data_IF_471869710604
#
_entry.id   IF_471869710604
#
_cell.length_a   1.000
_cell.length_b   1.000
_cell.length_c   1.000
_cell.angle_alpha   90.00
_cell.angle_beta   90.00
_cell.angle_gamma   90.00
#
_symmetry.space_group_name_H-M   'P 1'
#
loop_
_entity.id
_entity.type
_entity.pdbx_description
1 polymer ?
#
# COMPACT_ATOMS: atom_id res chain seq x y z
N UNK A 1 -5.14 -24.76 -15.81
CA UNK A 1 -6.32 -23.49 -16.53
C UNK A 1 -7.09 -23.77 -15.49
N UNK A 2 -7.16 -22.44 -14.76
CA UNK A 2 -8.39 -22.11 -13.71
C UNK A 2 -9.61 -21.69 -14.25
N UNK A 3 -10.75 -23.18 -14.23
CA UNK A 3 -11.90 -23.19 -15.44
C UNK A 3 -13.21 -21.66 -15.07
N UNK A 4 -12.63 -21.31 -14.11
CA UNK A 4 -13.72 -20.13 -13.26
C UNK A 4 -13.69 -19.13 -14.02
N UNK A 5 -14.85 -18.43 -14.63
CA UNK A 5 -14.50 -17.13 -14.91
C UNK A 5 -13.96 -15.90 -14.43
N UNK A 6 -13.25 -15.20 -15.01
CA UNK A 6 -13.24 -14.01 -14.33
C UNK A 6 -14.16 -12.76 -14.13
N UNK A 7 -14.83 -12.94 -13.22
CA UNK A 7 -16.05 -11.69 -13.08
C UNK A 7 -15.70 -10.56 -12.83
N UNK A 8 -14.91 -10.63 -11.41
CA UNK A 8 -14.07 -9.28 -10.84
C UNK A 8 -12.87 -9.24 -10.71
N UNK A 9 -12.71 -8.37 -10.34
CA UNK A 9 -11.19 -7.77 -10.27
C UNK A 9 -10.23 -6.93 -9.52
N UNK A 10 -9.98 -6.90 -8.53
CA UNK A 10 -9.30 -6.14 -7.50
C UNK A 10 -7.83 -5.33 -8.00
N UNK A 11 -7.97 -4.28 -8.13
CA UNK A 11 -6.39 -3.69 -8.84
C UNK A 11 -5.43 -3.71 -7.41
N UNK A 12 -5.00 -4.34 -7.56
CA UNK A 12 -3.57 -5.08 -6.31
C UNK A 12 -2.41 -3.80 -6.43
N UNK A 13 -1.89 -3.57 -7.72
CA UNK A 13 -0.51 -2.85 -7.89
C UNK A 13 -0.42 -1.44 -9.12
N UNK A 14 -0.14 -0.81 -9.20
CA UNK A 14 -0.10 0.55 -10.41
C UNK A 14 1.34 0.17 -11.02
N UNK A 15 0.59 0.18 -12.08
CA UNK A 15 2.01 0.11 -13.33
C UNK A 15 2.23 1.02 -13.65
N UNK A 16 3.91 0.99 -13.37
CA UNK A 16 4.13 3.25 -13.86
C UNK A 16 5.31 2.42 -15.13
N UNK A 17 5.28 3.59 -16.32
CA UNK A 17 6.55 3.61 -16.96
C UNK A 17 7.71 3.65 -15.86
N UNK A 18 9.34 3.06 -16.90
CA UNK A 18 10.65 3.67 -15.97
C UNK A 18 10.62 5.01 -16.61
N UNK A 19 10.39 4.72 -17.47
CA UNK A 19 11.41 6.43 -18.72
C UNK A 19 10.26 7.58 -18.05
N UNK A 20 9.42 7.79 -18.24
CA UNK A 20 8.47 8.98 -17.70
C UNK A 20 7.69 9.04 -16.58
N UNK A 21 8.00 7.97 -15.76
CA UNK A 21 7.29 7.76 -14.33
C UNK A 21 5.50 7.63 -14.26
N UNK A 22 5.00 7.72 -15.71
CA UNK A 22 3.35 8.13 -15.51
C UNK A 22 2.34 6.18 -15.83
N UNK A 23 1.81 6.61 -15.01
CA UNK A 23 0.81 5.37 -14.86
C UNK A 23 0.25 4.45 -15.89
N UNK A 24 0.82 3.92 -16.82
CA UNK A 24 0.47 2.77 -17.92
C UNK A 24 -0.69 1.59 -17.80
N UNK A 25 -0.98 1.70 -16.91
CA UNK A 25 -1.87 0.37 -16.37
C UNK A 25 -1.70 0.14 -14.67
N UNK A 26 -2.76 -0.88 -14.58
CA UNK A 26 -3.09 -1.49 -12.76
C UNK A 26 -3.15 -3.27 -13.54
N UNK A 27 -2.36 -3.55 -12.65
CA UNK A 27 -2.69 -5.33 -11.97
C UNK A 27 -3.66 -5.75 -11.50
N UNK A 28 -4.67 -6.51 -11.72
CA UNK A 28 -5.91 -6.70 -11.28
C UNK A 28 -5.71 -8.16 -10.53
N UNK A 29 -5.89 -8.38 -9.61
CA UNK A 29 -6.36 -10.24 -8.89
C UNK A 29 -7.61 -10.56 -9.24
N UNK A 30 -7.91 -11.03 -9.79
CA UNK A 30 -9.38 -11.63 -10.53
C UNK A 30 -10.05 -12.78 -9.19
N UNK A 31 -11.14 -12.76 -8.86
CA UNK A 31 -11.75 -13.78 -7.95
C UNK A 31 -11.50 -15.21 -8.03
N UNK A 32 -11.22 -15.77 -9.02
CA UNK A 32 -10.47 -16.98 -9.74
C UNK A 32 -9.06 -17.11 -8.73
N UNK A 33 -8.32 -16.22 -8.40
CA UNK A 33 -6.70 -16.03 -8.16
C UNK A 33 -5.97 -15.85 -9.23
N UNK A 34 -6.70 -15.37 -10.82
CA UNK A 34 -5.40 -15.27 -11.74
C UNK A 34 -5.33 -13.85 -11.34
N UNK A 35 -4.06 -13.50 -12.08
CA UNK A 35 -3.75 -11.96 -11.90
C UNK A 35 -3.11 -11.95 -13.21
N UNK A 36 -3.56 -10.80 -13.83
CA UNK A 36 -3.54 -9.93 -15.01
C UNK A 36 -3.31 -8.41 -15.12
N UNK A 37 -2.25 -8.25 -16.00
CA UNK A 37 -1.98 -6.57 -16.09
C UNK A 37 -3.35 -5.96 -17.46
N UNK A 38 -3.97 -4.85 -16.86
CA UNK A 38 -4.49 -3.90 -17.50
C UNK A 38 -4.02 -2.74 -17.94
N UNK A 39 -3.81 -2.76 -19.14
CA UNK A 39 -2.34 -1.73 -19.67
C UNK A 39 -3.55 -0.72 -20.40
N UNK A 40 -3.52 0.54 -20.24
CA UNK A 40 -4.17 1.71 -20.99
C UNK A 40 -3.76 1.82 -22.62
N UNK A 41 -2.96 1.88 -22.58
CA UNK A 41 -1.85 2.70 -24.61
C UNK A 41 -1.18 0.77 -25.00
N UNK A 42 -1.90 -0.15 -24.25
CA UNK A 42 -1.00 -1.36 -24.75
C UNK A 42 0.48 -1.90 -23.77
N UNK A 43 0.78 -2.76 -24.25
CA UNK A 43 1.75 -3.57 -23.31
C UNK A 43 3.08 -3.09 -23.31
N UNK A 44 3.46 -2.37 -22.60
CA UNK A 44 4.66 -1.57 -22.25
C UNK A 44 5.98 -2.74 -21.48
N UNK A 45 7.08 -2.78 -22.06
CA UNK A 45 8.18 -3.81 -21.29
C UNK A 45 8.94 -2.95 -20.50
N UNK A 46 8.88 -1.80 -20.21
CA UNK A 46 9.80 -0.55 -19.46
C UNK A 46 9.42 -0.07 -18.45
N UNK A 47 8.50 -1.13 -17.65
CA UNK A 47 7.62 -0.89 -16.96
C UNK A 47 8.20 -1.23 -15.30
N UNK A 48 7.66 -0.65 -14.15
CA UNK A 48 7.76 -1.10 -12.39
C UNK A 48 6.17 -1.08 -12.12
N UNK A 49 6.29 -2.12 -10.74
CA UNK A 49 5.20 -2.25 -9.97
C UNK A 49 5.14 -1.56 -9.36
N UNK A 50 3.99 -1.04 -8.98
CA UNK A 50 4.26 -0.89 -7.12
C UNK A 50 2.85 -0.70 -6.72
N UNK A 51 3.07 -1.18 -5.52
CA UNK A 51 1.51 -1.08 -4.55
C UNK A 51 0.99 -0.02 -4.90
N UNK A 52 -0.82 -0.13 -4.96
CA UNK A 52 -1.65 1.10 -4.73
C UNK A 52 -1.20 1.18 -3.04
N UNK A 53 -0.62 2.18 -2.40
CA UNK A 53 -0.73 2.68 -1.53
C UNK A 53 -1.73 2.53 -0.43
N UNK A 54 -2.05 1.47 -0.02
CA UNK A 54 -3.26 1.13 0.86
C UNK A 54 -2.60 2.13 1.85
N UNK A 55 -3.37 3.33 2.13
CA UNK A 55 -2.76 4.06 3.45
C UNK A 55 -2.67 2.90 4.62
N UNK A 56 -1.19 3.21 5.46
CA UNK A 56 -0.79 2.31 6.17
C UNK A 56 -2.58 1.72 7.07
N UNK A 57 -3.23 0.78 7.37
CA UNK A 57 -4.18 0.22 8.34
C UNK A 57 -3.27 0.81 9.82
N UNK A 58 -4.12 1.99 10.19
CA UNK A 58 -3.49 2.09 11.39
C UNK A 58 -3.13 1.06 12.09
N UNK A 59 -1.65 0.78 12.57
CA UNK A 59 -1.14 -0.23 12.95
C UNK A 59 -1.08 0.33 14.76
N UNK A 60 -2.69 -0.30 15.41
CA UNK A 60 -3.41 -0.24 16.48
C UNK A 60 -2.27 -1.00 17.03
N UNK A 61 -1.38 -0.45 17.18
CA UNK A 61 -0.08 -0.72 18.37
C UNK A 61 1.39 0.40 18.26
N UNK A 62 0.54 1.20 19.35
CA UNK A 62 1.36 2.34 19.61
C UNK A 62 1.96 1.49 20.79
N UNK A 63 3.71 1.27 19.84
CA UNK A 63 4.37 1.03 21.54
C UNK A 63 4.90 2.23 21.81
N UNK A 64 4.57 2.60 22.84
CA UNK A 64 4.59 3.95 23.90
C UNK A 64 6.40 4.20 23.86
N UNK A 65 6.83 5.29 23.35
CA UNK A 65 8.22 6.10 23.49
C UNK A 65 8.40 6.28 25.21
N UNK A 66 9.60 5.31 25.27
CA UNK A 66 9.98 4.91 26.86
C UNK A 66 10.93 6.10 27.17
N UNK A 67 10.67 7.50 26.87
CA UNK A 67 11.59 8.93 26.96
C UNK A 67 10.90 9.98 26.76
N UNK A 68 10.24 10.16 27.42
CA UNK A 68 9.57 11.59 28.50
C UNK A 68 10.12 11.64 29.70
N UNK A 69 11.12 11.97 30.39
CA UNK A 69 11.17 12.45 31.32
C UNK A 69 10.30 14.16 31.54
N UNK A 70 8.89 13.71 32.52
CA UNK A 70 8.78 14.44 32.90
C UNK A 70 9.10 14.94 34.50
N UNK A 71 9.85 15.86 34.41
CA UNK A 71 10.67 16.39 36.37
C UNK A 71 8.82 16.64 36.76
N UNK A 72 8.42 15.51 37.80
CA UNK A 72 7.40 15.90 38.86
C UNK A 72 7.70 17.77 39.23
N UNK A 73 6.59 18.54 39.02
CA UNK A 73 6.96 19.64 39.79
C UNK A 73 6.88 19.52 40.91
N UNK A 74 8.05 20.67 41.45
CA UNK A 74 8.74 20.96 42.69
C UNK A 74 7.35 21.68 43.66
N UNK A 75 6.74 20.76 44.17
CA UNK A 75 5.69 20.96 45.28
C UNK A 75 6.51 21.14 46.85
N UNK A 76 7.03 22.23 47.03
CA UNK A 76 7.18 23.21 48.23
C UNK A 76 5.98 22.49 49.33
N UNK A 77 6.12 21.68 50.53
CA UNK A 77 5.43 21.38 51.51
C UNK A 77 6.49 21.85 52.63
N UNK A 78 5.89 22.99 53.29
CA UNK A 78 6.14 23.02 54.83
C UNK A 78 5.51 22.51 55.38
N UNK A 79 6.04 22.19 56.47
CA UNK A 79 5.61 21.67 57.90
C UNK A 79 6.64 21.49 58.81
#
# INVERSE_FOLDING_TARGET
>A
MNTKPRLTGEPIMRILCKKSENLVGYLYQWNNGDVQPAWFDGAFADVRYEPLVQAPKEDSANPEIPGLRQQGPSHLENA
#
